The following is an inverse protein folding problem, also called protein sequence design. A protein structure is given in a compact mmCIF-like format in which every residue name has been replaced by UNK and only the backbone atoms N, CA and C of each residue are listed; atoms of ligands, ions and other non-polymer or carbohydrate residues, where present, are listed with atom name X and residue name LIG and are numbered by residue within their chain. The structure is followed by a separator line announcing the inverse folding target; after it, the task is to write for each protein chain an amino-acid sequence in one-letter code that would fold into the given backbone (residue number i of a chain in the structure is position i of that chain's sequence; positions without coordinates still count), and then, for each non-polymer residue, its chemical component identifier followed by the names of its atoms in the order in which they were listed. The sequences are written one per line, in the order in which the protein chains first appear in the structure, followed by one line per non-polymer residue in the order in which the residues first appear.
data_IF_618195079578
#
_entry.id   IF_618195079578
#
_cell.length_a   1.000
_cell.length_b   1.000
_cell.length_c   1.000
_cell.angle_alpha   90.00
_cell.angle_beta   90.00
_cell.angle_gamma   90.00
#
_symmetry.space_group_name_H-M   'P 1'
#
loop_
_entity.id
_entity.type
_entity.pdbx_description
1 polymer ?
#
# COMPACT_ATOMS: atom_id res chain seq x y z
N UNK A 1 0.66 11.63 12.63
CA UNK A 1 1.21 10.81 11.49
C UNK A 1 0.79 9.14 12.49
N UNK A 2 -0.14 8.53 11.89
CA UNK A 2 0.02 6.74 11.86
C UNK A 2 1.07 6.32 11.68
N UNK A 3 1.48 5.25 12.11
CA UNK A 3 2.90 4.63 11.48
C UNK A 3 2.34 2.96 11.08
N UNK A 4 1.11 2.46 11.65
CA UNK A 4 0.60 1.07 11.74
C UNK A 4 -1.20 1.48 11.85
N UNK A 5 -2.01 0.74 10.95
CA UNK A 5 -3.55 0.90 11.02
C UNK A 5 -4.15 -0.47 12.05
N UNK A 6 -4.91 -0.32 12.88
CA UNK A 6 -5.72 -1.23 13.39
C UNK A 6 -5.64 -2.58 12.96
N UNK A 7 -6.16 -2.76 11.79
CA UNK A 7 -5.86 -3.82 10.89
C UNK A 7 -4.38 -4.23 10.74
N UNK A 8 -3.71 -3.52 10.80
CA UNK A 8 -2.23 -3.96 9.85
C UNK A 8 -1.59 -4.27 11.30
N UNK A 9 -1.91 -3.81 12.73
CA UNK A 9 -1.54 -4.37 14.00
C UNK A 9 -1.49 -5.54 14.55
N UNK A 10 -3.15 -5.72 13.66
CA UNK A 10 -4.02 -6.86 14.53
C UNK A 10 -2.93 -8.43 13.77
N UNK A 11 -2.69 -7.86 12.10
CA UNK A 11 -2.19 -9.10 12.12
C UNK A 11 -0.51 -9.05 11.95
N UNK A 12 0.12 -8.46 12.36
CA UNK A 12 1.29 -8.07 12.59
C UNK A 12 1.60 -9.04 14.54
N UNK A 13 0.46 -8.68 15.04
CA UNK A 13 0.32 -9.40 16.37
C UNK A 13 -0.19 -10.95 16.65
N UNK A 14 -0.74 -11.50 15.82
CA UNK A 14 -0.97 -13.02 15.08
C UNK A 14 0.27 -13.45 14.76
N UNK A 15 1.22 -12.77 14.02
CA UNK A 15 2.62 -13.62 13.63
C UNK A 15 3.53 -13.36 14.71
N UNK A 16 3.37 -12.16 15.37
CA UNK A 16 4.33 -12.03 16.67
C UNK A 16 4.02 -12.96 17.55
N UNK A 17 2.67 -13.54 18.16
CA UNK A 17 2.39 -14.38 19.24
C UNK A 17 2.03 -15.73 18.53
N UNK A 18 2.39 -16.24 17.22
CA UNK A 18 2.60 -17.40 16.91
C UNK A 18 1.39 -17.59 16.55
N UNK A 19 0.15 -17.18 16.27
CA UNK A 19 -0.92 -17.63 15.93
C UNK A 19 -1.30 -18.56 14.49
N UNK A 20 -1.04 -20.23 14.43
CA UNK A 20 -1.36 -20.44 13.31
C UNK A 20 -1.84 -20.50 12.24
N UNK A 21 -3.54 -20.33 12.41
CA UNK A 21 -4.35 -20.43 11.56
C UNK A 21 -4.44 -18.70 10.82
N UNK A 22 -3.12 -17.57 11.18
CA UNK A 22 -3.19 -16.40 10.28
C UNK A 22 -2.61 -16.48 9.00
N UNK A 23 -3.44 -16.34 7.96
CA UNK A 23 -2.47 -15.99 6.48
C UNK A 23 -1.54 -14.56 6.75
N UNK A 24 -0.65 -15.21 5.18
CA UNK A 24 0.48 -14.18 4.63
C UNK A 24 -0.68 -12.58 4.58
N UNK A 25 -0.58 -10.96 4.64
CA UNK A 25 -1.23 -10.33 4.59
C UNK A 25 -2.26 -10.21 3.58
N UNK A 26 -1.88 -10.81 2.34
CA UNK A 26 -3.01 -10.66 1.13
C UNK A 26 -4.31 -11.69 1.36
N UNK A 27 -3.90 -13.06 1.94
CA UNK A 27 -4.78 -14.18 2.82
C UNK A 27 -5.66 -13.20 3.72
N UNK A 28 -4.96 -12.38 4.28
CA UNK A 28 -5.67 -12.03 5.44
C UNK A 28 -6.93 -11.26 5.29
N UNK A 29 -6.68 -10.09 4.07
CA UNK A 29 -7.06 -9.04 3.37
C UNK A 29 -8.28 -9.40 2.97
N UNK A 30 -8.27 -10.76 1.96
CA UNK A 30 -8.82 -11.57 1.00
C UNK A 30 -9.72 -12.12 1.56
N UNK A 31 -9.53 -12.99 3.00
CA UNK A 31 -10.43 -13.42 3.88
C UNK A 31 -12.04 -12.53 5.01
N UNK A 32 -10.93 -11.48 5.56
CA UNK A 32 -11.58 -10.51 6.22
C UNK A 32 -12.92 -9.26 5.05
N UNK A 33 -12.27 -9.63 4.04
CA UNK A 33 -13.37 -8.71 3.15
C UNK A 33 -14.30 -9.39 1.94
N UNK A 34 -14.25 -10.95 2.32
CA UNK A 34 -15.00 -11.53 1.30
C UNK A 34 -16.64 -11.06 1.38
N UNK A 35 -16.75 -11.84 3.01
CA UNK A 35 -18.68 -10.30 3.11
C UNK A 35 -18.83 -9.50 2.67
N UNK A 36 -17.41 -8.38 2.48
CA UNK A 36 -18.42 -7.20 1.64
C UNK A 36 -18.79 -7.11 0.74
N UNK A 37 -19.85 -6.27 0.62
CA UNK A 37 -20.67 -6.01 -1.00
C UNK A 37 -19.54 -4.97 -1.76
N UNK A 38 -19.54 -5.67 -2.95
CA UNK A 38 -18.78 -4.73 -3.81
C UNK A 38 -19.67 -4.67 -5.16
N UNK A 39 -18.91 -4.16 -6.36
CA UNK A 39 -19.64 -3.52 -7.57
C UNK A 39 -18.88 -4.51 -8.49
N UNK A 40 -18.90 -5.19 -9.41
CA UNK A 40 -18.22 -5.73 -10.77
C UNK A 40 -18.09 -4.84 -11.63
N UNK A 41 -16.83 -4.33 -12.23
CA UNK A 41 -16.77 -3.59 -13.11
C UNK A 41 -16.47 -4.15 -14.44
N UNK A 42 -17.02 -4.07 -15.18
CA UNK A 42 -16.90 -4.52 -16.99
C UNK A 42 -15.50 -4.04 -17.23
N UNK A 43 -14.80 -5.10 -17.86
CA UNK A 43 -13.56 -4.41 -18.70
C UNK A 43 -13.66 -4.66 -20.08
N UNK A 44 -13.38 -3.54 -21.11
CA UNK A 44 -13.74 -3.64 -22.34
C UNK A 44 -12.58 -3.24 -22.68
N UNK A 45 -12.08 -3.71 -24.37
CA UNK A 45 -11.40 -3.48 -24.71
C UNK A 45 -11.84 -2.33 -25.83
N UNK A 46 -11.02 -1.16 -25.91
CA UNK A 46 -11.29 -0.32 -26.23
C UNK A 46 -10.59 -0.41 -28.06
N UNK A 47 -10.87 0.22 -28.75
CA UNK A 47 -10.45 0.46 -30.49
C UNK A 47 -8.72 1.27 -30.16
N UNK A 48 -8.17 0.56 -31.04
CA UNK A 48 -6.24 0.97 -31.47
C UNK A 48 -6.35 2.17 -32.02
N UNK A 49 -5.33 3.13 -31.03
CA UNK A 49 -5.20 4.14 -32.09
C UNK A 49 -3.71 3.79 -32.61
N UNK A 50 -3.80 4.35 -33.88
CA UNK A 50 -2.68 4.17 -35.25
C UNK A 50 -2.07 5.65 -34.96
N UNK A 51 -1.24 5.86 -34.20
CA UNK A 51 -0.64 7.29 -33.76
C UNK A 51 0.74 7.14 -32.65
N UNK A 52 1.89 7.66 -33.23
CA UNK A 52 2.79 7.37 -32.10
C UNK A 52 2.69 7.76 -30.51
N UNK A 53 2.46 6.71 -29.82
CA UNK A 53 1.41 6.99 -28.43
C UNK A 53 2.41 8.05 -27.68
N UNK A 54 3.42 8.54 -27.61
CA UNK A 54 4.27 9.46 -26.95
C UNK A 54 3.97 11.02 -27.62
N UNK A 55 3.29 11.12 -28.86
CA UNK A 55 2.66 12.48 -29.53
C UNK A 55 1.56 13.21 -28.75
N UNK A 56 1.71 14.58 -28.78
CA UNK A 56 0.66 15.58 -27.78
C UNK A 56 -1.31 15.15 -28.51
N UNK A 57 -1.08 14.84 -30.15
CA UNK A 57 -2.07 14.43 -30.69
C UNK A 57 -2.46 13.10 -30.41
N UNK A 58 -1.52 12.44 -30.36
CA UNK A 58 -2.35 11.18 -30.20
C UNK A 58 -2.75 11.03 -28.50
N UNK A 59 -2.24 11.38 -27.68
CA UNK A 59 -3.16 11.62 -26.41
C UNK A 59 -3.62 12.37 -26.31
N UNK A 60 -3.91 13.42 -26.63
CA UNK A 60 -5.01 14.66 -26.56
C UNK A 60 -6.72 13.65 -27.44
N UNK A 61 -6.18 13.01 -28.56
CA UNK A 61 -7.48 11.91 -29.29
C UNK A 61 -7.69 10.87 -28.19
N UNK A 62 -6.87 10.38 -27.77
CA UNK A 62 -7.14 9.27 -26.75
C UNK A 62 -8.27 10.07 -25.72
N UNK A 63 -7.53 10.96 -24.91
CA UNK A 63 -8.45 12.25 -23.85
C UNK A 63 -9.58 11.86 -23.99
N UNK A 64 -10.08 12.81 -25.62
CA UNK A 64 -11.41 13.11 -26.06
C UNK A 64 -12.03 11.85 -26.45
N UNK A 65 -11.68 10.69 -26.63
CA UNK A 65 -12.20 9.68 -26.84
C UNK A 65 -12.96 8.58 -25.82
N UNK A 66 -11.79 8.42 -24.81
CA UNK A 66 -12.21 8.33 -23.26
C UNK A 66 -13.40 9.18 -22.39
N UNK A 67 -13.04 10.33 -23.05
CA UNK A 67 -14.02 11.06 -22.48
C UNK A 67 -15.70 11.19 -22.76
N UNK A 68 -15.50 10.59 -24.63
CA UNK A 68 -16.93 10.60 -25.69
C UNK A 68 -17.21 9.22 -24.97
N UNK A 69 -16.91 8.13 -24.94
CA UNK A 69 -16.94 7.14 -24.16
C UNK A 69 -17.44 7.26 -22.48
N UNK A 70 -17.18 7.85 -22.11
CA UNK A 70 -17.87 7.72 -20.43
C UNK A 70 -18.78 8.84 -20.72
N UNK A 71 -18.76 9.91 -21.19
CA UNK A 71 -20.21 10.56 -21.62
C UNK A 71 -21.25 9.59 -22.14
N UNK A 72 -21.28 8.63 -22.89
CA UNK A 72 -22.38 7.68 -23.39
C UNK A 72 -22.83 6.60 -22.16
N UNK A 73 -21.68 6.46 -21.26
CA UNK A 73 -21.96 5.45 -20.01
C UNK A 73 -22.42 6.68 -19.22
N UNK A 74 -23.04 7.93 -19.13
CA UNK A 74 -23.42 8.57 -18.21
C UNK A 74 -22.49 8.97 -17.29
N UNK A 75 -21.05 8.87 -17.32
CA UNK A 75 -20.31 9.14 -16.26
C UNK A 75 -19.83 10.28 -16.15
N UNK A 76 -19.85 11.14 -15.16
CA UNK A 76 -19.93 12.43 -14.67
C UNK A 76 -18.00 12.93 -14.92
N UNK A 77 -17.19 11.82 -14.37
CA UNK A 77 -15.87 11.97 -14.66
C UNK A 77 -15.15 11.18 -15.47
N UNK A 78 -14.64 11.35 -16.11
CA UNK A 78 -13.68 10.38 -16.65
C UNK A 78 -12.07 10.48 -16.25
N UNK A 79 -11.73 8.39 -15.57
CA UNK A 79 -10.96 8.82 -14.99
C UNK A 79 -9.91 8.10 -16.36
N UNK A 80 -8.13 8.36 -16.42
CA UNK A 80 -7.34 8.25 -17.29
C UNK A 80 -6.33 7.70 -16.48
N UNK A 81 -5.64 6.85 -17.03
CA UNK A 81 -4.46 6.46 -16.36
C UNK A 81 -2.99 6.28 -17.53
N UNK A 82 -2.13 7.00 -17.37
CA UNK A 82 -0.73 6.89 -18.10
C UNK A 82 0.48 6.56 -17.68
N UNK A 83 1.10 5.63 -17.48
CA UNK A 83 2.62 5.68 -17.36
C UNK A 83 3.35 7.03 -16.93
N UNK A 84 4.20 7.23 -16.64
CA UNK A 84 5.28 8.67 -15.84
C UNK A 84 5.35 9.48 -16.95
N UNK A 85 6.40 9.14 -18.12
CA UNK A 85 6.29 10.18 -19.51
C UNK A 85 5.07 10.45 -20.06
N UNK A 86 3.59 9.80 -20.25
CA UNK A 86 2.95 9.96 -21.14
C UNK A 86 1.58 11.04 -19.70
N UNK A 87 1.97 10.58 -18.69
CA UNK A 87 1.12 11.23 -17.33
C UNK A 87 1.36 13.02 -17.46
N UNK A 88 2.64 13.22 -17.32
CA UNK A 88 3.20 15.10 -17.66
C UNK A 88 2.02 15.54 -18.91
N UNK A 89 2.45 14.68 -19.72
CA UNK A 89 2.08 15.36 -21.35
C UNK A 89 0.06 15.46 -20.88
N UNK A 90 -0.30 14.41 -20.55
CA UNK A 90 -1.51 14.36 -20.87
C UNK A 90 -2.29 15.37 -19.29
N UNK A 91 -1.44 15.95 -18.07
CA UNK A 91 -1.57 17.04 -17.22
C UNK A 91 -1.62 18.27 -18.14
N UNK A 92 -0.55 18.57 -19.02
CA UNK A 92 -0.33 19.86 -19.58
C UNK A 92 -1.71 19.76 -20.28
N UNK A 93 -1.93 19.04 -21.41
CA UNK A 93 -3.44 18.81 -22.23
C UNK A 93 -4.06 18.87 -21.67
N UNK A 94 -4.86 18.25 -20.08
CA UNK A 94 -5.88 18.93 -19.37
C UNK A 94 -5.91 19.86 -19.30
N UNK A 95 -4.91 20.19 -18.60
CA UNK A 95 -5.35 21.77 -18.51
C UNK A 95 -5.13 22.91 -19.12
N UNK A 96 -5.20 22.52 -19.90
CA UNK A 96 -5.07 23.65 -21.18
C UNK A 96 -6.92 23.28 -22.20
N UNK A 97 -7.17 22.19 -21.56
CA UNK A 97 -8.41 21.64 -22.78
C UNK A 97 -9.85 21.92 -21.85
N UNK A 98 -10.77 22.65 -22.20
CA UNK A 98 -12.04 22.17 -21.52
C UNK A 98 -12.98 20.87 -21.78
N UNK A 99 -12.42 20.02 -21.68
CA UNK A 99 -13.05 18.54 -22.27
C UNK A 99 -14.29 18.38 -21.32
N UNK A 100 -15.26 17.81 -21.73
CA UNK A 100 -16.28 17.14 -20.95
C UNK A 100 -17.04 15.75 -21.14
N UNK A 101 -16.92 14.99 -20.23
CA UNK A 101 -16.69 14.85 -18.95
C UNK A 101 -15.53 15.58 -18.29
N UNK A 102 -15.40 15.83 -17.27
CA UNK A 102 -13.98 16.39 -16.37
C UNK A 102 -13.12 15.50 -16.91
N UNK A 103 -11.92 15.06 -17.41
CA UNK A 103 -10.90 14.39 -17.44
C UNK A 103 -10.11 14.49 -15.98
N UNK A 104 -9.78 13.02 -15.35
CA UNK A 104 -8.95 13.34 -13.79
C UNK A 104 -7.72 12.13 -14.76
N UNK A 105 -6.62 12.61 -14.60
CA UNK A 105 -5.54 12.30 -15.06
C UNK A 105 -4.94 11.73 -14.24
N UNK A 106 -4.72 10.40 -13.87
CA UNK A 106 -3.54 9.59 -13.02
C UNK A 106 -2.65 9.11 -13.13
N UNK A 107 -1.49 9.23 -12.72
CA UNK A 107 -0.13 7.87 -12.58
C UNK A 107 -0.52 6.40 -12.60
N UNK A 108 -0.37 5.78 -13.35
CA UNK A 108 -0.66 4.15 -13.28
C UNK A 108 -0.19 3.53 -11.72
N UNK A 109 -0.81 3.25 -10.79
CA UNK A 109 -0.88 2.41 -9.38
C UNK A 109 0.49 1.34 -9.90
N UNK A 110 0.47 0.71 -10.78
CA UNK A 110 2.31 -0.62 -10.93
C UNK A 110 3.11 1.01 -10.38
N UNK A 111 3.49 1.79 -11.81
CA UNK A 111 4.89 2.30 -11.95
C UNK A 111 4.37 3.24 -10.70
N UNK A 112 3.60 4.03 -10.46
CA UNK A 112 4.13 4.65 -8.67
C UNK A 112 4.22 3.91 -7.75
N UNK A 113 3.72 2.95 -7.39
CA UNK A 113 4.40 1.84 -6.76
C UNK A 113 6.25 1.45 -6.51
N UNK A 114 6.14 0.73 -7.85
CA UNK A 114 7.75 0.58 -8.42
C UNK A 114 8.40 1.78 -8.11
N UNK A 115 8.38 3.14 -8.63
CA UNK A 115 9.06 4.42 -8.39
C UNK A 115 9.22 4.69 -6.53
N UNK A 116 8.06 4.49 -5.67
CA UNK A 116 7.97 4.88 -4.43
C UNK A 116 8.93 3.74 -3.74
N UNK A 117 9.03 2.01 -4.57
CA UNK A 117 10.21 1.43 -3.51
C UNK A 117 11.29 1.61 -3.94
N UNK A 118 11.32 1.88 -5.34
CA UNK A 118 12.83 2.71 -5.80
C UNK A 118 13.22 3.98 -4.99
N UNK A 119 12.23 4.92 -4.42
CA UNK A 119 12.51 5.52 -3.43
C UNK A 119 12.71 5.24 -2.23
N UNK A 120 12.26 4.12 -1.81
CA UNK A 120 12.21 3.35 -0.81
C UNK A 120 14.05 3.16 -0.23
N UNK A 121 14.21 2.16 -1.38
CA UNK A 121 15.51 1.74 -1.15
C UNK A 121 16.81 2.89 -1.53
N UNK A 122 16.57 3.49 -2.73
CA UNK A 122 17.80 4.83 -2.54
C UNK A 122 17.80 5.22 -0.68
N UNK A 123 16.52 5.93 -0.30
CA UNK A 123 17.06 5.97 1.15
C UNK A 123 17.50 5.05 1.95
N UNK A 124 17.20 4.08 1.86
CA UNK A 124 18.00 2.65 2.74
C UNK A 124 19.38 2.49 2.10
N UNK A 125 19.95 3.30 1.26
CA UNK A 125 21.47 2.92 0.97
C UNK A 125 22.48 2.53 2.00
N UNK A 126 22.92 1.39 2.14
CA UNK A 126 24.07 1.49 3.66
C UNK A 126 23.29 1.46 4.30
N UNK A 127 21.98 1.41 4.67
CA UNK A 127 21.90 0.75 6.04
C UNK A 127 21.81 -0.60 6.40
N UNK A 128 21.86 -1.06 5.42
CA UNK A 128 22.06 -2.62 5.95
C UNK A 128 20.46 -3.69 5.43
N UNK A 129 19.93 -2.50 4.60
CA UNK A 129 18.86 -2.84 4.38
C UNK A 129 19.14 -4.23 2.79
N UNK A 130 20.11 -3.93 2.11
CA UNK A 130 20.67 -4.95 0.76
C UNK A 130 21.31 -6.46 1.73
N UNK A 131 21.52 -6.36 2.88
CA UNK A 131 22.39 -7.50 3.80
C UNK A 131 20.98 -8.13 3.89
N UNK A 132 20.45 -7.53 4.49
CA UNK A 132 19.28 -8.08 5.51
C UNK A 132 18.41 -8.86 4.04
N UNK A 133 18.17 -8.30 3.30
CA UNK A 133 17.33 -9.15 2.04
C UNK A 133 18.38 -10.37 1.32
N UNK A 134 19.58 -9.82 1.07
CA UNK A 134 20.26 -11.29 1.05
C UNK A 134 20.32 -12.74 1.59
N UNK A 135 19.59 -12.47 2.81
CA UNK A 135 19.24 -13.35 3.83
C UNK A 135 18.18 -14.35 3.48
N UNK A 136 17.45 -14.20 2.13
CA UNK A 136 16.17 -14.88 1.65
C UNK A 136 16.24 -14.40 0.41
N UNK A 137 16.65 -13.55 -0.16
CA UNK A 137 16.75 -13.52 -1.53
C UNK A 137 18.45 -13.53 -2.63
N UNK A 138 18.41 -14.05 -2.94
CA UNK A 138 19.63 -14.07 -4.26
C UNK A 138 20.28 -12.91 -4.48
N UNK A 139 21.35 -12.70 -5.02
CA UNK A 139 22.04 -11.42 -4.57
C UNK A 139 21.67 -10.86 -6.14
N UNK A 140 21.70 -11.72 -7.02
CA UNK A 140 21.38 -10.60 -8.76
C UNK A 140 19.90 -10.29 -8.71
N UNK A 141 18.77 -10.57 -7.90
CA UNK A 141 17.59 -9.98 -7.29
C UNK A 141 17.25 -8.79 -6.77
N UNK A 142 18.27 -8.34 -5.99
CA UNK A 142 18.05 -7.43 -4.79
C UNK A 142 18.22 -5.92 -5.40
N UNK A 143 19.53 -6.02 -6.35
CA UNK A 143 19.58 -4.77 -7.33
C UNK A 143 18.24 -4.64 -7.62
N UNK A 144 17.16 -5.29 -9.13
CA UNK A 144 16.03 -4.91 -9.22
C UNK A 144 15.00 -4.68 -8.07
N UNK A 145 15.32 -5.52 -7.16
CA UNK A 145 13.89 -5.13 -5.51
C UNK A 145 14.19 -3.70 -5.49
N UNK A 146 15.76 -3.08 -5.18
CA UNK A 146 15.93 -2.23 -4.57
C UNK A 146 15.62 -0.74 -5.51
N UNK A 147 15.64 -1.04 -6.39
CA UNK A 147 14.66 -0.23 -7.57
C UNK A 147 13.16 -0.08 -8.15
N UNK A 148 12.61 -0.94 -7.09
CA UNK A 148 11.34 -1.23 -7.71
C UNK A 148 11.10 -2.01 -8.70
N UNK A 149 11.92 -2.73 -9.24
CA UNK A 149 12.05 -2.80 -11.02
C UNK A 149 11.54 -4.59 -10.90
N UNK A 150 11.66 -5.01 -9.54
CA UNK A 150 11.13 -6.49 -9.57
C UNK A 150 9.92 -6.61 -8.67
N UNK A 151 9.09 -5.81 -8.79
CA UNK A 151 8.03 -5.55 -8.13
C UNK A 151 7.46 -6.71 -7.37
N UNK A 152 7.06 -7.92 -7.60
CA UNK A 152 6.29 -8.70 -6.81
C UNK A 152 7.90 -9.20 -5.60
N UNK A 153 8.73 -9.75 -5.87
CA UNK A 153 9.40 -9.51 -5.13
C UNK A 153 10.27 -8.36 -4.11
N UNK A 154 9.82 -7.27 -4.72
CA UNK A 154 10.07 -6.10 -3.72
C UNK A 154 8.81 -5.73 -2.66
N UNK A 155 8.03 -5.95 -3.02
CA UNK A 155 6.57 -5.77 -2.75
C UNK A 155 6.76 -6.86 -1.16
N UNK A 156 6.69 -8.03 -1.21
CA UNK A 156 7.48 -9.17 -0.54
C UNK A 156 8.09 -8.69 0.50
N UNK A 157 9.25 -8.80 -0.19
CA UNK A 157 10.58 -8.34 0.86
C UNK A 157 10.45 -7.03 1.93
N UNK A 158 10.07 -5.89 1.28
CA UNK A 158 9.63 -4.90 1.89
C UNK A 158 8.73 -5.02 3.20
N UNK A 159 7.21 -5.92 2.59
CA UNK A 159 6.42 -6.27 3.67
C UNK A 159 7.00 -7.20 4.93
N UNK A 160 7.51 -8.21 4.39
CA UNK A 160 8.56 -8.82 5.79
C UNK A 160 9.17 -8.37 6.39
N UNK A 161 9.87 -7.30 5.68
CA UNK A 161 11.32 -6.46 6.81
C UNK A 161 10.05 -5.58 7.77
N UNK A 162 9.31 -5.10 7.17
CA UNK A 162 8.09 -4.29 8.48
C UNK A 162 7.82 -4.96 9.30
N UNK A 163 7.41 -6.30 8.97
CA UNK A 163 6.82 -7.99 9.91
C UNK A 163 8.21 -7.67 10.63
N UNK A 164 9.48 -8.31 10.34
CA UNK A 164 10.69 -8.24 11.27
C UNK A 164 10.62 -6.64 12.21
N UNK A 165 10.70 -5.77 11.96
CA UNK A 165 10.85 -5.09 12.38
C UNK A 165 9.68 -4.39 13.66
N UNK A 166 8.10 -4.88 13.22
CA UNK A 166 7.28 -4.70 13.88
C UNK A 166 7.21 -5.75 15.19
N UNK A 167 8.03 -6.68 15.09
CA UNK A 167 8.20 -8.11 16.32
C UNK A 167 9.21 -7.45 17.42
N UNK A 168 10.30 -6.65 16.84
CA UNK A 168 11.28 -5.49 17.36
C UNK A 168 10.77 -5.00 18.19
N UNK A 169 9.88 -4.02 17.79
CA UNK A 169 9.24 -2.88 18.13
C UNK A 169 7.83 -3.73 19.25
N UNK A 170 7.15 -4.43 19.13
CA UNK A 170 6.80 -5.16 20.25
C UNK A 170 7.10 -6.05 21.37
N UNK A 171 8.24 -6.12 21.29
CA UNK A 171 8.98 -7.26 21.75
C UNK A 171 9.61 -5.71 23.14
N UNK A 172 10.44 -4.86 22.19
CA UNK A 172 10.50 -4.18 23.28
C UNK A 172 9.55 -3.11 23.87
N UNK A 173 7.94 -3.13 24.19
CA UNK A 173 6.90 -2.79 24.76
C UNK A 173 6.77 -3.53 26.09
N UNK A 174 6.77 -3.36 26.91
CA UNK A 174 6.33 -3.74 28.70
C UNK A 174 4.86 -3.69 28.64
N UNK A 175 4.90 -5.21 28.37
CA UNK A 175 3.11 -5.82 28.21
C UNK A 175 3.37 -6.68 28.96
N UNK A 176 1.86 -7.06 29.97
CA UNK A 176 2.18 -7.84 31.35
C UNK A 176 1.99 -9.35 30.77
N UNK A 177 1.78 -10.41 30.99
CA UNK A 177 1.98 -11.54 30.82
C UNK A 177 0.45 -12.16 30.62
N UNK A 178 -0.72 -11.12 31.31
CA UNK A 178 -2.14 -11.36 31.16
C UNK A 178 -2.65 -10.23 30.34
N UNK A 179 -1.86 -9.25 29.68
CA UNK A 179 -2.51 -8.68 28.79
C UNK A 179 -1.60 -9.44 27.02
N UNK A 180 -0.94 -9.90 27.36
CA UNK A 180 -0.33 -10.81 26.50
C UNK A 180 -1.33 -11.91 25.96
N UNK A 181 -1.91 -12.29 26.83
CA UNK A 181 -2.52 -13.64 27.26
C UNK A 181 -4.08 -13.08 26.76
N UNK A 182 -4.71 -12.00 26.68
CA UNK A 182 -5.60 -11.75 26.55
C UNK A 182 -5.54 -11.21 24.97
N UNK A 183 -4.37 -10.61 24.30
CA UNK A 183 -4.86 -10.16 23.30
C UNK A 183 -4.53 -11.47 22.46
N UNK A 184 -3.50 -12.30 22.80
CA UNK A 184 -3.46 -14.13 22.23
C UNK A 184 -4.68 -14.60 21.97
N UNK A 185 -5.45 -14.36 22.92
CA UNK A 185 -7.16 -14.90 23.10
C UNK A 185 -7.73 -14.13 21.83
N UNK A 186 -8.32 -13.08 21.81
CA UNK A 186 -8.74 -12.00 21.05
C UNK A 186 -8.44 -12.62 19.51
N UNK A 187 -7.07 -12.60 19.11
CA UNK A 187 -6.82 -12.12 17.83
C UNK A 187 -6.80 -13.97 17.52
N UNK A 188 -6.64 -15.01 18.40
CA UNK A 188 -6.68 -16.41 17.82
C UNK A 188 -8.55 -16.74 17.93
N UNK A 189 -9.26 -15.99 18.55
CA UNK A 189 -11.44 -16.44 18.96
C UNK A 189 -11.30 -15.34 17.05
N UNK A 190 -10.74 -14.48 17.07
CA UNK A 190 -11.29 -13.66 15.38
C UNK A 190 -11.93 -14.74 14.49
N UNK A 191 -12.42 -15.29 14.06
CA UNK A 191 -13.40 -15.67 13.01
C UNK A 191 -13.03 -14.61 11.98
N UNK A 192 -12.12 -14.66 11.06
CA UNK A 192 -12.02 -13.99 9.69
C UNK A 192 -13.20 -14.13 8.91
N UNK A 193 -14.15 -15.14 8.80
CA UNK A 193 -15.30 -14.91 8.00
C UNK A 193 -16.43 -13.95 8.32
N UNK A 194 -16.64 -14.18 9.19
CA UNK A 194 -17.61 -13.50 9.90
C UNK A 194 -17.54 -12.05 10.64
N UNK A 195 -16.02 -12.00 11.27
CA UNK A 195 -15.50 -10.40 12.03
C UNK A 195 -15.09 -9.80 10.31
N UNK A 196 -15.37 -7.88 10.45
CA UNK A 196 -15.22 -7.80 9.51
C UNK A 196 -13.87 -6.33 10.30
N UNK A 197 -13.39 -5.86 9.02
CA UNK A 197 -12.60 -4.90 9.61
C UNK A 197 -12.79 -3.64 10.54
N UNK A 198 -13.97 -3.04 10.52
CA UNK A 198 -14.55 -2.13 11.52
C UNK A 198 -14.56 -2.98 13.00
N UNK A 199 -14.72 -4.34 12.82
CA UNK A 199 -15.15 -5.20 14.25
C UNK A 199 -13.20 -4.84 14.91
N UNK A 200 -12.32 -4.75 13.62
CA UNK A 200 -10.33 -5.28 14.39
C UNK A 200 -10.50 -3.87 14.53
N UNK A 201 -10.67 -2.52 13.59
CA UNK A 201 -10.15 -1.38 13.86
C UNK A 201 -10.89 -0.18 14.82
N UNK A 202 -12.10 -1.18 15.51
CA UNK A 202 -12.96 -0.91 16.55
C UNK A 202 -12.54 -1.27 18.22
N UNK A 203 -11.50 -2.59 17.88
CA UNK A 203 -11.92 -3.15 19.10
C UNK A 203 -10.55 -2.77 20.24
N UNK A 204 -11.31 -2.22 21.50
CA UNK A 204 -10.58 -1.60 22.72
C UNK A 204 -8.90 -2.40 22.82
N UNK A 205 -8.52 -3.71 22.94
CA UNK A 205 -7.19 -4.21 22.78
C UNK A 205 -6.58 -3.23 21.98
N UNK A 206 -7.15 -3.46 20.61
CA UNK A 206 -6.18 -2.79 19.33
C UNK A 206 -6.13 -1.60 19.37
N UNK A 207 -6.86 -0.66 20.13
CA UNK A 207 -6.85 0.03 19.74
C UNK A 207 -5.31 0.80 20.76
N UNK A 208 -5.96 0.19 22.02
CA UNK A 208 -4.90 0.46 23.24
C UNK A 208 -3.92 0.09 22.61
N UNK A 209 -3.10 -0.93 21.98
CA UNK A 209 -1.79 -1.65 21.91
C UNK A 209 -1.10 -0.03 20.58
N UNK A 210 -1.87 -0.22 19.45
CA UNK A 210 -1.72 1.21 19.19
C UNK A 210 -1.11 2.18 19.88
N UNK A 211 -1.71 2.87 20.72
CA UNK A 211 -0.97 3.97 21.23
C UNK A 211 0.20 3.63 21.78
N UNK A 212 -0.04 2.19 22.47
CA UNK A 212 1.70 2.10 23.02
C UNK A 212 2.59 1.61 21.92
N UNK A 213 2.59 1.17 20.89
CA UNK A 213 3.32 0.75 19.39
C UNK A 213 3.53 2.34 18.80
N UNK A 214 2.76 3.31 19.20
CA UNK A 214 3.43 4.56 18.55
C UNK A 214 3.73 5.53 19.46
N UNK A 215 3.96 4.92 20.61
CA UNK A 215 4.86 5.62 21.89
C UNK A 215 6.21 5.24 22.01
N UNK A 216 6.10 3.84 21.95
CA UNK A 216 7.23 3.17 21.59
C UNK A 216 8.04 3.35 19.99
N UNK A 217 7.67 3.41 19.29
CA UNK A 217 8.00 4.16 17.78
C UNK A 217 8.45 5.50 17.94
N UNK A 218 8.01 6.55 18.72
CA UNK A 218 8.78 7.95 19.09
C UNK A 218 10.31 7.41 19.86
N UNK A 219 9.90 6.50 20.70
CA UNK A 219 10.61 6.46 22.06
C UNK A 219 12.70 5.88 21.34
N UNK A 220 11.93 4.72 19.79
CA UNK A 220 12.86 4.10 19.77
C UNK A 220 13.19 5.49 18.47
N UNK A 221 12.50 5.88 17.48
CA UNK A 221 13.10 6.96 16.84
C UNK A 221 14.44 8.07 17.28
N UNK A 222 13.98 8.09 18.58
CA UNK A 222 14.91 8.96 19.82
C UNK A 222 16.20 8.30 19.80
N UNK A 223 16.52 7.48 20.03
CA UNK A 223 17.64 6.79 20.25
C UNK A 223 18.59 6.90 19.11
N UNK A 224 18.47 7.91 18.05
CA UNK A 224 19.44 8.40 17.11
C UNK A 224 19.04 7.51 15.85
N UNK A 225 20.66 8.53 14.47
CA UNK A 225 20.27 8.71 13.53
C UNK A 225 19.41 7.51 12.51
N UNK A 226 20.49 6.27 13.15
CA UNK A 226 19.91 4.91 12.32
C UNK A 226 18.46 4.13 12.99
N UNK A 227 18.15 4.50 14.02
CA UNK A 227 16.64 3.86 14.60
C UNK A 227 15.70 5.04 13.94
N UNK A 228 16.28 6.37 13.94
CA UNK A 228 15.03 7.26 13.19
C UNK A 228 14.93 6.52 11.77
N UNK A 229 16.05 6.36 11.14
CA UNK A 229 16.01 5.92 9.45
C UNK A 229 14.99 4.31 9.21
N UNK A 230 15.27 3.20 10.33
CA UNK A 230 14.59 2.07 10.20
C UNK A 230 12.69 2.53 10.44
N UNK A 231 12.51 3.15 11.40
CA UNK A 231 11.36 3.70 11.80
C UNK A 231 10.99 4.64 10.17
N UNK A 232 11.44 5.69 9.93
CA UNK A 232 10.80 6.24 8.80
C UNK A 232 10.58 5.02 7.61
N UNK A 233 11.79 4.25 7.82
CA UNK A 233 11.49 2.92 6.77
C UNK A 233 10.15 1.87 6.71
N UNK A 234 9.96 1.93 8.34
CA UNK A 234 8.82 1.47 8.55
C UNK A 234 7.54 1.99 8.17
N UNK A 235 7.39 3.22 8.68
CA UNK A 235 6.01 3.82 8.15
C UNK A 235 6.01 3.92 6.69
N UNK A 236 7.36 4.24 5.94
CA UNK A 236 7.01 4.20 4.10
C UNK A 236 6.63 3.07 3.78
N UNK A 237 6.85 1.81 4.36
CA UNK A 237 6.15 0.32 4.06
C UNK A 237 4.48 0.29 4.61
N UNK A 238 4.14 1.11 5.51
CA UNK A 238 2.79 0.95 5.63
C UNK A 238 1.91 2.63 4.60
N UNK A 239 2.66 3.50 4.21
CA UNK A 239 2.07 3.89 3.25
C UNK A 239 1.67 2.89 1.69
N UNK A 240 3.16 2.06 1.48
CA UNK A 240 3.12 0.94 0.26
C UNK A 240 1.84 0.31 0.23
N UNK A 241 1.52 -0.52 1.70
CA UNK A 241 0.74 -1.33 2.17
C UNK A 241 -0.64 -0.49 1.74
N UNK A 242 -0.77 0.69 1.99
CA UNK A 242 -2.21 1.26 2.22
C UNK A 242 -2.55 1.97 1.08
N UNK A 243 -1.24 2.24 0.19
CA UNK A 243 -1.46 2.47 -1.71
C UNK A 243 -2.12 1.35 -2.42
N UNK A 244 -1.74 0.07 -1.67
CA UNK A 244 -1.99 -1.02 -2.48
C UNK A 244 -3.32 -1.52 -2.39
N UNK A 245 -4.09 -1.22 -0.80
CA UNK A 245 -4.77 -1.65 -0.37
C UNK A 245 -6.21 -0.75 -0.82
N UNK A 246 -5.69 0.60 -1.12
CA UNK A 246 -6.17 1.43 -1.88
C UNK A 246 -6.87 1.26 -3.26
N UNK A 247 -5.81 0.79 -4.03
CA UNK A 247 -5.86 0.62 -5.40
C UNK A 247 -7.06 -0.67 -5.83
N UNK A 248 -6.66 -1.66 -4.40
CA UNK A 248 -7.29 -2.85 -4.74
C UNK A 248 -8.95 -2.71 -3.91
N UNK A 249 -9.37 -1.95 -3.28
CA UNK A 249 -10.53 -1.43 -2.98
C UNK A 249 -11.77 -0.41 -4.09
N UNK A 250 -10.82 0.28 -4.51
CA UNK A 250 -11.27 1.51 -5.41
C UNK A 250 -11.33 2.74 -4.44
N UNK A 251 -11.09 2.74 -3.44
CA UNK A 251 -10.95 4.22 -2.22
C UNK A 251 -10.31 5.32 -3.47
N UNK A 252 -11.12 6.36 -3.52
CA UNK A 252 -10.52 7.38 -3.75
C UNK A 252 -9.64 8.50 -2.76
N UNK A 253 -10.12 8.29 -1.49
CA UNK A 253 -9.98 8.72 -0.71
C UNK A 253 -8.68 8.47 -0.16
N UNK A 254 -8.15 7.21 0.27
CA UNK A 254 -7.15 6.29 0.47
C UNK A 254 -6.07 6.53 -0.47
N UNK A 255 -6.15 6.73 -1.90
CA UNK A 255 -5.66 7.33 -2.88
C UNK A 255 -4.79 8.14 -3.00
N UNK A 256 -5.55 9.63 -2.63
CA UNK A 256 -5.09 10.58 -2.11
C UNK A 256 -4.52 10.85 -1.18
N UNK A 257 -5.10 10.32 0.04
CA UNK A 257 -4.16 10.12 1.36
C UNK A 257 -2.33 9.76 1.49
N UNK A 258 -2.46 8.43 0.39
CA UNK A 258 -1.34 7.89 0.16
C UNK A 258 -0.28 8.64 -0.84
N UNK A 259 -0.64 9.75 -1.40
CA UNK A 259 -0.13 11.09 -2.19
C UNK A 259 0.21 12.17 -1.99
N UNK A 260 0.13 12.07 -1.10
CA UNK A 260 0.63 13.40 0.15
C UNK A 260 1.99 13.26 0.66
#
# INVERSE_FOLDING_TARGET
MTYVSPSELHWMCAQWLGVIKCPGWNGFMETITDSREYQETQISFLPFVNLPPSTPDCIHSVLIFAAQECKQLNQRTCFVTFDQPLYIKARNIVESSKLNPQIVVRLGGFHLVMSFMGSIGYIMAGSGLRELWNTIYAANSIDKMMTGHAYSRAVRAHMLTQLCLSKIILDEIELTEEYKITLKNYISSTDYITSTLEDIENHEIIQDLIRKVENQIKIIASRGKTATLWIQYFYLVHILRQFIYAERIGSWYLHYFCRQ
#
